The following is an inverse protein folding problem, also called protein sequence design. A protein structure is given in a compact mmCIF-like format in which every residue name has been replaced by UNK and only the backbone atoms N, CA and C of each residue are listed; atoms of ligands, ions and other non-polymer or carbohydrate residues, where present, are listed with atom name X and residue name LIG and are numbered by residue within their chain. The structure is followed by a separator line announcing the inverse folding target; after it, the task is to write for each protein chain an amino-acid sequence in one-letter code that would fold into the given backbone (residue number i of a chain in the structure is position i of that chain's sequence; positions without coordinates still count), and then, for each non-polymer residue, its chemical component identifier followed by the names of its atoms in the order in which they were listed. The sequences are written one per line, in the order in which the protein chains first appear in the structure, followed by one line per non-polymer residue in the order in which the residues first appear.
data_IF_493419919958
#
_entry.id   IF_493419919958
#
_cell.length_a   1.000
_cell.length_b   1.000
_cell.length_c   1.000
_cell.angle_alpha   90.00
_cell.angle_beta   90.00
_cell.angle_gamma   90.00
#
_symmetry.space_group_name_H-M   'P 1'
#
loop_
_entity.id
_entity.type
_entity.pdbx_description
1 polymer ?
#
# COMPACT_ATOMS: atom_id res chain seq x y z
N UNK A 1 -0.55 1.27 13.76
CA UNK A 1 -0.46 1.56 14.76
C UNK A 1 -0.67 3.38 14.96
N UNK A 2 -0.20 4.33 14.12
CA UNK A 2 -0.11 5.83 13.84
C UNK A 2 -1.59 5.99 13.92
N UNK A 3 -2.41 5.43 13.28
CA UNK A 3 -3.90 5.92 13.60
C UNK A 3 -4.47 5.64 14.86
N UNK A 4 -3.90 4.89 15.76
CA UNK A 4 -4.04 4.58 17.33
C UNK A 4 -3.64 5.48 17.64
N UNK A 5 -2.38 6.29 17.24
CA UNK A 5 -2.06 7.41 18.02
C UNK A 5 -2.84 8.65 18.17
N UNK A 6 -3.10 8.64 16.96
CA UNK A 6 -4.14 9.91 16.51
C UNK A 6 -5.47 9.97 17.56
N UNK A 7 -6.24 9.05 17.10
CA UNK A 7 -7.38 8.73 17.80
C UNK A 7 -7.31 8.85 19.53
N UNK A 8 -6.35 8.36 19.96
CA UNK A 8 -5.98 8.10 21.59
C UNK A 8 -5.79 10.11 21.77
N UNK A 9 -4.90 10.54 21.06
CA UNK A 9 -4.62 12.06 21.21
C UNK A 9 -5.73 12.60 20.67
N UNK A 10 -7.43 12.32 20.94
CA UNK A 10 -7.95 12.95 20.37
C UNK A 10 -8.39 13.75 19.21
N UNK A 11 -7.81 13.51 18.10
CA UNK A 11 -7.52 13.67 17.47
C UNK A 11 -8.73 12.53 16.06
N UNK A 12 -10.03 13.24 15.31
CA UNK A 12 -10.47 13.28 14.19
C UNK A 12 -9.84 12.60 13.15
N UNK A 13 -10.26 11.58 12.61
CA UNK A 13 -9.33 11.02 11.72
C UNK A 13 -10.26 10.43 10.90
N UNK A 14 -9.95 10.61 9.42
CA UNK A 14 -10.31 10.14 8.22
C UNK A 14 -9.92 8.99 7.53
N UNK A 15 -10.16 8.05 7.38
CA UNK A 15 -9.62 7.57 6.16
C UNK A 15 -10.27 7.43 4.70
N UNK A 16 -9.70 7.95 3.95
CA UNK A 16 -9.83 7.51 2.72
C UNK A 16 -10.17 6.58 1.75
N UNK A 17 -10.63 5.87 1.07
CA UNK A 17 -10.55 4.50 0.74
C UNK A 17 -10.44 5.46 -0.78
N UNK A 18 -9.29 5.59 -1.87
CA UNK A 18 -9.16 6.26 -2.56
C UNK A 18 -9.27 5.63 -3.74
N UNK A 19 -10.64 5.08 -4.23
CA UNK A 19 -11.31 4.41 -5.72
C UNK A 19 -10.69 5.15 -7.01
N UNK A 20 -11.21 5.59 -6.98
CA UNK A 20 -10.65 6.91 -8.13
C UNK A 20 -8.95 6.97 -8.10
N UNK A 21 -8.20 6.85 -7.17
CA UNK A 21 -6.81 6.92 -7.66
C UNK A 21 -6.41 5.45 -7.87
N UNK A 22 -7.19 4.53 -7.08
CA UNK A 22 -6.87 3.11 -7.69
C UNK A 22 -6.93 3.07 -9.01
N UNK A 23 -7.79 3.54 -9.16
CA UNK A 23 -8.49 3.54 -11.19
C UNK A 23 -7.21 4.53 -12.06
N UNK A 24 -6.36 5.07 -11.55
CA UNK A 24 -5.45 6.12 -12.15
C UNK A 24 -4.41 5.60 -12.13
N UNK A 25 -4.45 4.53 -10.78
CA UNK A 25 -2.80 4.59 -11.02
C UNK A 25 -2.35 3.14 -11.73
N UNK A 26 -2.56 3.43 -13.57
CA UNK A 26 -1.84 2.45 -14.36
C UNK A 26 -3.00 1.28 -14.13
N UNK A 27 -4.26 1.56 -14.16
CA UNK A 27 -5.17 0.77 -13.92
C UNK A 27 -4.72 -1.27 -13.08
N UNK A 28 -4.75 -0.49 -11.65
CA UNK A 28 -3.96 -1.61 -11.16
C UNK A 28 -5.59 -2.41 -10.78
N UNK A 29 -6.62 -2.04 -11.01
CA UNK A 29 -7.87 -2.44 -11.46
C UNK A 29 -8.84 -1.80 -11.93
N UNK A 30 -10.33 -2.37 -12.99
CA UNK A 30 -10.81 -1.97 -13.47
C UNK A 30 -12.33 -1.42 -12.16
N UNK A 31 -12.76 0.07 -12.89
CA UNK A 31 -13.63 0.16 -11.67
C UNK A 31 -15.12 -0.50 -10.84
N UNK A 32 -15.48 -1.55 -11.65
CA UNK A 32 -16.39 -2.73 -10.95
C UNK A 32 -15.54 -3.24 -9.66
N UNK A 33 -14.11 -3.80 -10.01
CA UNK A 33 -13.31 -4.12 -9.05
C UNK A 33 -12.55 -3.51 -7.89
N UNK A 34 -12.68 -1.88 -8.03
CA UNK A 34 -12.46 -0.89 -7.11
C UNK A 34 -13.25 -1.17 -6.25
N UNK A 35 -14.84 -1.29 -6.43
CA UNK A 35 -15.47 -1.38 -5.71
C UNK A 35 -15.86 -2.29 -4.54
N UNK A 36 -15.50 -3.41 -4.94
CA UNK A 36 -15.32 -4.70 -3.75
C UNK A 36 -13.87 -4.44 -2.79
N UNK A 37 -13.12 -3.98 -3.71
CA UNK A 37 -11.58 -3.54 -3.03
C UNK A 37 -11.93 -2.65 -1.98
N UNK A 38 -12.61 -1.85 -2.38
CA UNK A 38 -13.13 -0.44 -1.05
C UNK A 38 -13.74 -1.00 -0.39
N UNK A 39 -14.65 -1.97 -0.70
CA UNK A 39 -15.80 -2.31 0.85
C UNK A 39 -14.11 -3.90 1.89
N UNK A 40 -13.91 -4.69 1.15
CA UNK A 40 -12.73 -5.41 1.28
C UNK A 40 -11.70 -4.45 2.14
N UNK A 41 -11.07 -3.12 1.69
CA UNK A 41 -10.31 -3.07 3.18
C UNK A 41 -10.71 -1.83 3.68
N UNK A 42 -12.19 -1.60 3.85
CA UNK A 42 -13.45 -0.94 5.21
C UNK A 42 -13.15 -1.95 6.23
N UNK A 43 -13.63 -3.52 5.65
CA UNK A 43 -14.11 -4.55 6.79
C UNK A 43 -12.53 -4.89 7.59
N UNK A 44 -11.36 -4.86 5.88
CA UNK A 44 -9.67 -5.25 7.22
C UNK A 44 -9.49 -3.78 7.96
N UNK A 45 -9.59 -3.23 7.65
CA UNK A 45 -9.06 -2.18 8.32
C UNK A 45 -9.94 -1.76 9.92
N UNK A 46 -11.15 -1.69 9.99
CA UNK A 46 -12.29 -1.88 10.93
C UNK A 46 -11.92 -2.89 11.97
N UNK A 47 -11.66 -4.19 11.02
CA UNK A 47 -11.20 -5.56 12.12
C UNK A 47 -10.49 -5.50 12.78
N UNK A 48 -8.89 -5.09 11.57
CA UNK A 48 -7.81 -4.66 12.36
C UNK A 48 -8.09 -3.73 14.09
N UNK A 49 -8.47 -2.28 13.90
CA UNK A 49 -8.62 -1.43 14.55
C UNK A 49 -9.36 -2.19 15.70
N UNK A 50 -10.46 -2.48 15.49
CA UNK A 50 -11.33 -3.86 16.65
C UNK A 50 -10.74 -4.73 17.31
N UNK A 51 -9.33 -5.13 16.58
CA UNK A 51 -9.02 -6.44 16.76
C UNK A 51 -7.72 -5.43 17.87
N UNK A 52 -7.25 -4.16 17.80
CA UNK A 52 -6.51 -4.23 18.77
C UNK A 52 -7.24 -3.06 20.00
N UNK A 53 -8.73 -3.53 20.28
CA UNK A 53 -9.38 -2.24 20.81
C UNK A 53 -9.08 -1.08 20.60
N UNK A 54 -9.00 -0.37 19.52
CA UNK A 54 -8.89 0.83 19.63
C UNK A 54 -10.15 1.41 19.41
N UNK A 55 -10.53 2.64 20.10
CA UNK A 55 -11.48 2.83 19.95
C UNK A 55 -12.00 3.96 18.64
N UNK A 56 -13.07 3.66 17.79
CA UNK A 56 -13.31 3.93 16.59
C UNK A 56 -14.60 5.36 16.70
N UNK A 57 -14.63 5.68 17.85
CA UNK A 57 -15.58 7.11 17.78
C UNK A 57 -15.40 8.31 17.31
N UNK A 58 -14.02 8.38 16.73
CA UNK A 58 -13.77 10.12 16.60
C UNK A 58 -13.05 9.05 15.12
N UNK A 59 -13.58 7.70 14.36
CA UNK A 59 -12.79 7.58 12.87
C UNK A 59 -13.94 7.19 11.89
N UNK A 60 -13.73 8.33 10.87
CA UNK A 60 -14.32 8.28 10.02
C UNK A 60 -14.01 8.02 8.09
N UNK A 61 -14.60 6.84 7.25
CA UNK A 61 -14.09 6.58 6.64
C UNK A 61 -15.09 6.88 5.14
N UNK A 62 -14.36 7.58 3.96
CA UNK A 62 -14.79 8.28 2.81
C UNK A 62 -13.93 7.54 1.79
N UNK A 63 -15.09 7.57 0.87
CA UNK A 63 -14.95 6.74 -0.31
C UNK A 63 -14.36 8.21 -1.14
N UNK A 64 -13.63 7.77 -2.13
CA UNK A 64 -13.03 8.94 -2.97
C UNK A 64 -14.28 9.46 -3.74
N UNK A 65 -14.48 8.75 -4.96
CA UNK A 65 -15.81 8.92 -5.31
C UNK A 65 -17.31 9.62 -4.94
N UNK A 66 -17.05 9.67 -3.93
CA UNK A 66 -18.53 10.51 -3.39
C UNK A 66 -18.33 12.12 -3.31
N UNK A 67 -17.02 12.44 -3.51
CA UNK A 67 -16.84 13.91 -3.67
C UNK A 67 -15.88 14.11 -5.00
N UNK A 68 -14.78 13.17 -4.94
CA UNK A 68 -14.02 13.58 -6.20
C UNK A 68 -14.63 13.51 -7.44
N UNK A 69 -15.90 13.40 -7.89
CA UNK A 69 -16.55 13.20 -8.95
C UNK A 69 -18.07 14.78 -9.19
N UNK A 70 -17.75 15.34 -8.03
CA UNK A 70 -18.56 16.20 -8.24
C UNK A 70 -17.88 17.76 -8.73
N UNK A 71 -19.08 18.73 -9.04
CA UNK A 71 -18.82 20.02 -10.25
C UNK A 71 -17.30 20.47 -9.67
N UNK A 72 -17.70 20.51 -8.28
CA UNK A 72 -16.39 21.89 -7.71
C UNK A 72 -15.29 21.42 -7.27
N UNK A 73 -15.19 19.58 -6.95
CA UNK A 73 -13.88 19.34 -7.24
C UNK A 73 -12.98 19.15 -8.46
N UNK A 74 -13.75 18.80 -9.37
CA UNK A 74 -13.64 19.18 -10.99
C UNK A 74 -13.21 20.05 -11.50
N UNK A 75 -13.89 21.39 -11.25
CA UNK A 75 -13.60 22.98 -11.51
C UNK A 75 -12.23 22.96 -10.75
N UNK A 76 -11.73 22.65 -9.29
CA UNK A 76 -10.57 22.94 -9.25
C UNK A 76 -9.41 21.52 -9.22
N UNK A 77 -9.64 21.09 -9.90
CA UNK A 77 -8.92 20.01 -10.90
C UNK A 77 -8.73 20.37 -12.11
N UNK A 78 -9.09 21.30 -12.82
CA UNK A 78 -8.86 21.68 -13.95
C UNK A 78 -7.88 23.38 -13.90
N UNK A 79 -8.36 23.96 -12.25
CA UNK A 79 -7.68 25.08 -11.88
C UNK A 79 -6.22 24.77 -11.48
N UNK A 80 -6.00 23.27 -11.16
CA UNK A 80 -4.93 22.61 -10.66
C UNK A 80 -4.18 22.57 -12.19
N UNK A 81 -4.86 21.36 -13.16
CA UNK A 81 -4.03 21.40 -14.39
C UNK A 81 -3.85 22.59 -15.21
N UNK A 82 -4.21 23.87 -15.35
CA UNK A 82 -3.84 25.24 -15.29
C UNK A 82 -2.77 25.93 -14.97
N UNK A 83 -2.78 25.32 -14.15
CA UNK A 83 -1.26 25.96 -13.23
C UNK A 83 0.03 25.13 -13.24
N UNK A 84 -0.10 23.86 -12.36
CA UNK A 84 0.47 22.68 -12.40
C UNK A 84 1.23 22.31 -13.95
N UNK A 85 2.95 22.68 -13.67
CA UNK A 85 3.32 21.76 -15.23
C UNK A 85 3.79 20.56 -15.24
N UNK A 86 3.93 19.81 -16.17
CA UNK A 86 3.86 18.43 -16.85
C UNK A 86 4.90 18.23 -15.79
N UNK A 87 6.25 19.24 -15.67
CA UNK A 87 7.17 18.60 -15.37
C UNK A 87 7.31 18.55 -13.57
N UNK A 88 6.51 19.24 -13.07
CA UNK A 88 6.02 19.15 -11.70
C UNK A 88 4.99 18.07 -10.99
N UNK A 89 3.97 17.83 -11.58
CA UNK A 89 3.58 17.01 -11.68
C UNK A 89 4.34 15.30 -11.83
N UNK A 90 4.77 15.36 -12.78
CA UNK A 90 5.41 13.69 -13.30
C UNK A 90 6.51 14.08 -12.04
N UNK A 91 7.36 14.95 -11.24
CA UNK A 91 8.33 15.33 -10.16
C UNK A 91 7.27 14.26 -8.95
N UNK A 92 6.38 15.09 -8.74
CA UNK A 92 5.79 14.90 -7.49
C UNK A 92 5.18 12.97 -7.44
N UNK A 93 4.46 12.98 -8.56
CA UNK A 93 4.58 11.40 -8.77
C UNK A 93 5.51 10.22 -8.61
N UNK A 94 6.47 10.75 -8.84
CA UNK A 94 7.50 9.62 -9.01
C UNK A 94 8.11 8.24 -8.28
N UNK A 95 8.16 8.21 -7.16
CA UNK A 95 8.07 7.39 -6.00
C UNK A 95 6.52 6.77 -6.00
N UNK A 96 5.50 7.24 -6.05
CA UNK A 96 3.94 6.83 -5.78
C UNK A 96 2.89 6.39 -6.87
N UNK A 97 3.49 6.99 -8.06
CA UNK A 97 2.72 6.42 -9.14
C UNK A 97 3.15 5.49 -10.40
N UNK A 98 3.04 4.44 -10.37
CA UNK A 98 3.98 3.24 -11.05
C UNK A 98 4.55 3.80 -12.55
N UNK A 99 5.99 3.80 -12.23
CA UNK A 99 6.40 4.02 -13.63
C UNK A 99 6.50 3.34 -14.90
N UNK A 100 6.23 3.77 -15.97
CA UNK A 100 6.20 2.74 -17.20
C UNK A 100 6.79 3.57 -17.98
N UNK A 101 7.04 2.73 -19.08
CA UNK A 101 7.77 3.10 -20.35
C UNK A 101 6.98 4.58 -21.00
N UNK A 102 6.19 4.58 -21.29
CA UNK A 102 5.06 5.68 -22.03
C UNK A 102 3.90 6.01 -20.70
N UNK A 103 4.29 7.11 -19.98
CA UNK A 103 3.28 7.43 -18.60
C UNK A 103 2.01 7.60 -19.32
N UNK A 104 0.48 7.27 -18.68
CA UNK A 104 -0.72 7.96 -18.88
C UNK A 104 -0.75 9.33 -18.04
N UNK A 105 -1.36 9.76 -18.96
CA UNK A 105 -2.06 11.31 -18.64
C UNK A 105 -2.20 11.04 -16.90
N UNK A 106 -3.07 10.07 -16.66
CA UNK A 106 -3.11 9.65 -15.17
C UNK A 106 -2.57 9.42 -14.02
N UNK A 107 -1.20 9.37 -14.37
CA UNK A 107 -0.56 9.60 -13.60
C UNK A 107 0.13 11.40 -13.31
N UNK A 108 -0.08 12.34 -14.54
CA UNK A 108 -0.09 13.34 -14.32
C UNK A 108 -1.08 13.95 -13.36
N UNK A 109 -2.18 13.90 -13.38
CA UNK A 109 -3.37 13.85 -12.48
C UNK A 109 -3.09 13.60 -10.98
N UNK A 110 -2.31 12.51 -10.55
CA UNK A 110 -2.93 11.97 -9.31
C UNK A 110 -1.94 12.70 -7.96
N UNK A 111 -1.02 13.57 -8.14
CA UNK A 111 -0.63 14.25 -7.24
C UNK A 111 -1.38 15.65 -7.19
N UNK A 112 -1.90 16.31 -8.20
CA UNK A 112 -3.12 16.93 -7.95
C UNK A 112 -4.27 16.83 -6.87
N UNK A 113 -4.88 15.43 -7.67
CA UNK A 113 -5.86 14.90 -6.81
C UNK A 113 -5.50 14.97 -5.10
N UNK A 114 -4.88 13.98 -5.37
CA UNK A 114 -3.99 13.60 -3.63
C UNK A 114 -4.03 15.17 -2.85
N UNK A 115 -3.62 16.17 -3.49
CA UNK A 115 -3.86 17.13 -2.88
C UNK A 115 -4.99 18.29 -2.69
N UNK A 116 -5.90 18.49 -3.60
CA UNK A 116 -7.47 18.67 -3.45
C UNK A 116 -8.28 17.54 -2.20
N UNK A 117 -7.79 16.46 -1.92
CA UNK A 117 -8.46 15.70 -1.20
C UNK A 117 -8.49 16.40 0.43
N UNK A 118 -6.93 16.52 0.98
CA UNK A 118 -6.80 18.11 1.98
C UNK A 118 -7.53 18.60 1.91
N UNK A 119 -8.31 19.31 0.77
CA UNK A 119 -9.45 20.81 1.13
C UNK A 119 -11.00 20.18 1.18
N UNK A 120 -11.11 19.17 0.11
CA UNK A 120 -12.32 18.69 -0.23
C UNK A 120 -12.51 17.37 1.38
N UNK A 121 -11.78 17.11 2.18
CA UNK A 121 -12.12 16.68 3.78
C UNK A 121 -12.03 17.23 4.61
N UNK A 122 -11.45 19.00 4.33
CA UNK A 122 -11.56 19.73 5.53
C UNK A 122 -10.83 19.01 6.33
N UNK A 123 -9.48 19.16 6.50
CA UNK A 123 -8.30 18.49 7.24
C UNK A 123 -7.36 19.35 7.59
N UNK A 124 -6.91 19.30 8.63
CA UNK A 124 -5.45 20.16 9.13
C UNK A 124 -4.28 19.67 8.71
N UNK A 125 -4.02 17.96 8.87
CA UNK A 125 -2.85 17.37 8.35
C UNK A 125 -3.23 16.03 7.70
N UNK A 126 -2.25 15.57 6.79
CA UNK A 126 -2.09 14.31 5.97
C UNK A 126 -0.74 13.65 6.49
N UNK A 127 -1.32 12.12 6.90
CA UNK A 127 -0.17 11.03 7.54
C UNK A 127 0.02 10.59 6.52
N UNK A 128 0.87 9.75 5.92
CA UNK A 128 1.71 8.97 4.94
C UNK A 128 2.89 8.67 5.45
N UNK A 129 3.82 7.37 4.15
CA UNK A 129 4.91 6.76 4.37
C UNK A 129 5.91 8.26 3.74
N UNK A 130 7.16 8.10 3.83
CA UNK A 130 8.32 9.17 3.29
C UNK A 130 8.44 8.67 2.03
N UNK A 131 7.46 7.93 1.60
CA UNK A 131 7.37 7.72 -0.30
C UNK A 131 6.35 8.65 -0.47
N UNK A 132 5.76 9.27 0.13
CA UNK A 132 4.36 10.27 0.10
C UNK A 132 5.01 12.13 -0.24
N UNK A 133 6.45 11.90 0.67
CA UNK A 133 7.00 13.28 0.32
C UNK A 133 6.89 14.15 -0.67
N UNK A 134 7.17 13.87 -2.19
CA UNK A 134 7.22 14.85 -3.07
C UNK A 134 5.70 15.23 -3.14
N UNK A 135 4.76 14.62 -2.65
CA UNK A 135 3.45 14.68 -3.17
C UNK A 135 2.65 15.78 -2.15
N UNK A 136 3.34 15.80 -1.07
CA UNK A 136 2.86 16.24 0.32
C UNK A 136 3.40 17.90 -0.43
N UNK A 137 5.36 18.01 -0.46
CA UNK A 137 5.71 19.07 -0.84
C UNK A 137 4.84 19.97 -2.46
N UNK A 138 4.38 19.10 -2.97
CA UNK A 138 3.25 19.79 -4.25
C UNK A 138 2.25 20.11 -3.65
N UNK A 139 1.36 19.28 -2.71
CA UNK A 139 0.22 20.28 -2.01
C UNK A 139 0.52 21.50 -1.39
N UNK A 140 1.60 21.36 -0.42
CA UNK A 140 1.94 22.68 0.27
C UNK A 140 2.32 23.90 -1.09
N UNK A 141 2.93 23.69 -1.98
CA UNK A 141 3.17 24.57 -2.85
C UNK A 141 2.07 25.21 -3.83
N UNK A 142 1.03 24.51 -3.96
CA UNK A 142 0.17 24.14 -5.28
C UNK A 142 -1.24 24.67 -4.43
N UNK A 143 -1.76 24.17 -2.92
CA UNK A 143 -3.08 24.49 -2.72
C UNK A 143 -3.19 25.92 -2.31
N UNK A 144 -2.43 26.84 -1.78
CA UNK A 144 -2.29 28.49 -1.80
C UNK A 144 -2.14 28.77 -3.31
N UNK A 145 -2.15 28.45 -4.49
CA UNK A 145 -2.20 28.79 -5.53
C UNK A 145 -3.74 29.04 -5.81
N UNK A 146 -4.54 27.91 -5.80
CA UNK A 146 -5.30 27.92 -5.32
C UNK A 146 -6.69 28.77 -4.08
N UNK A 147 -5.50 29.05 -3.50
CA UNK A 147 -6.29 30.28 -2.44
C UNK A 147 -6.69 28.94 -1.56
N UNK A 148 -6.12 28.27 -1.16
CA UNK A 148 -6.60 26.93 0.11
C UNK A 148 -5.31 27.49 0.86
N UNK A 149 -5.53 26.85 2.36
CA UNK A 149 -4.36 26.79 3.07
C UNK A 149 -3.36 25.51 2.78
N UNK A 150 -2.20 25.78 3.11
CA UNK A 150 -1.48 24.44 3.27
C UNK A 150 -1.46 23.81 4.73
N UNK A 151 -1.72 22.37 4.71
CA UNK A 151 -1.93 21.53 5.21
C UNK A 151 -0.58 21.34 6.27
N UNK A 152 -0.16 20.51 7.45
CA UNK A 152 0.93 19.96 8.22
C UNK A 152 0.89 18.27 7.67
N UNK A 153 1.98 18.12 7.65
CA UNK A 153 2.00 16.55 6.90
C UNK A 153 3.13 15.86 7.79
N UNK A 154 2.84 14.49 8.38
CA UNK A 154 3.27 13.50 9.21
C UNK A 154 3.69 12.62 8.32
N UNK A 155 4.96 12.04 8.19
CA UNK A 155 5.44 11.10 7.56
C UNK A 155 6.09 10.03 8.68
N UNK A 156 5.51 8.52 8.48
CA UNK A 156 6.57 7.74 8.88
C UNK A 156 7.11 6.81 7.90
N UNK A 157 8.58 6.12 8.61
CA UNK A 157 9.62 5.74 7.75
C UNK A 157 8.92 4.46 7.31
N UNK A 158 9.69 3.69 6.11
CA UNK A 158 9.17 2.74 5.51
C UNK A 158 9.55 1.58 6.00
N UNK A 159 8.44 0.92 6.69
CA UNK A 159 8.96 -0.87 7.47
C UNK A 159 9.41 -1.42 6.16
N UNK A 160 10.91 -2.16 6.24
CA UNK A 160 11.30 -2.89 5.04
C UNK A 160 10.30 -4.47 4.81
N UNK A 161 10.22 -4.70 3.88
CA UNK A 161 9.81 -6.18 3.48
C UNK A 161 10.48 -6.94 4.11
N UNK A 162 10.30 -8.51 4.07
CA UNK A 162 10.48 -9.58 4.55
C UNK A 162 12.06 -9.88 3.92
N UNK A 163 12.22 -9.64 2.97
CA UNK A 163 13.41 -9.99 2.05
C UNK A 163 14.44 -8.37 2.21
N UNK A 164 14.04 -7.59 2.96
CA UNK A 164 15.11 -6.18 3.21
C UNK A 164 14.71 -4.82 2.17
N UNK A 165 14.05 -5.27 1.52
CA UNK A 165 13.41 -3.62 0.37
C UNK A 165 12.29 -3.84 0.91
N UNK A 166 11.59 -2.83 -0.24
CA UNK A 166 10.56 -2.13 -0.24
C UNK A 166 9.56 -3.82 -0.13
N UNK A 167 8.71 -3.12 0.78
CA UNK A 167 7.18 -4.13 0.60
C UNK A 167 6.76 -3.87 -0.83
N UNK A 168 6.21 -4.98 -1.79
CA UNK A 168 5.41 -5.05 -3.33
C UNK A 168 4.11 -5.60 -2.75
N UNK A 169 3.15 -5.64 -4.12
CA UNK A 169 1.86 -5.63 -3.70
C UNK A 169 2.06 -6.91 -5.12
N UNK A 170 3.00 -6.63 -5.65
CA UNK A 170 3.45 -7.39 -6.73
C UNK A 170 4.18 -8.47 -6.79
N UNK A 171 4.85 -8.61 -5.30
CA UNK A 171 5.72 -9.83 -4.64
C UNK A 171 4.89 -10.82 -3.40
N UNK A 172 3.67 -11.52 -3.45
CA UNK A 172 2.90 -12.33 -2.10
C UNK A 172 3.95 -12.26 -1.47
N UNK A 173 5.61 -12.56 -1.16
CA UNK A 173 6.56 -13.19 -0.32
C UNK A 173 7.14 -12.40 0.38
N UNK A 174 7.22 -10.93 -0.24
CA UNK A 174 7.61 -9.51 0.26
C UNK A 174 7.28 -9.17 1.54
N UNK A 175 5.86 -9.71 1.92
CA UNK A 175 4.98 -9.00 2.58
C UNK A 175 3.89 -10.20 3.69
N UNK A 176 3.54 -9.96 4.78
CA UNK A 176 2.46 -10.65 5.04
C UNK A 176 1.16 -10.12 5.28
N UNK A 177 0.20 -10.71 4.59
CA UNK A 177 -1.11 -10.64 4.52
C UNK A 177 -1.82 -10.37 5.98
N UNK A 178 -2.77 -10.21 6.03
CA UNK A 178 -3.71 -10.08 7.47
C UNK A 178 -4.41 -10.61 7.82
N UNK A 179 -4.61 -11.64 6.49
CA UNK A 179 -5.79 -12.88 6.55
C UNK A 179 -4.73 -14.53 6.43
N UNK A 180 -3.16 -14.33 5.98
CA UNK A 180 -2.78 -14.98 6.06
C UNK A 180 -2.53 -16.00 7.32
N UNK A 181 -2.82 -17.40 6.65
CA UNK A 181 -2.45 -18.50 7.73
C UNK A 181 -1.58 -18.85 8.59
N UNK A 182 -1.29 -19.48 9.53
CA UNK A 182 0.08 -19.60 10.50
C UNK A 182 0.90 -20.30 9.74
N UNK A 183 0.88 -20.97 8.93
CA UNK A 183 1.61 -21.47 8.41
C UNK A 183 2.82 -21.02 6.96
N UNK A 184 1.43 -20.29 6.52
CA UNK A 184 1.99 -19.16 5.28
C UNK A 184 2.48 -18.20 5.93
N UNK A 185 2.32 -17.57 7.09
CA UNK A 185 3.38 -16.54 7.59
C UNK A 185 4.34 -17.50 8.17
N UNK A 186 4.48 -18.15 9.20
CA UNK A 186 5.74 -19.58 9.27
C UNK A 186 6.23 -19.18 8.19
N UNK A 187 5.96 -19.85 7.13
CA UNK A 187 6.78 -20.16 5.62
C UNK A 187 7.41 -18.91 5.36
N UNK A 188 6.90 -17.33 5.20
CA UNK A 188 7.20 -16.19 4.44
C UNK A 188 8.48 -15.68 5.66
N UNK A 189 8.22 -15.76 7.07
CA UNK A 189 8.79 -15.41 7.75
C UNK A 189 10.57 -16.43 8.23
N UNK A 190 10.06 -17.90 7.79
CA UNK A 190 11.12 -18.50 7.74
C UNK A 190 11.88 -18.10 6.45
N UNK A 191 11.79 -17.53 5.27
CA UNK A 191 12.30 -17.40 4.25
C UNK A 191 12.71 -15.82 4.03
N UNK A 192 12.44 -15.15 5.06
CA UNK A 192 13.28 -13.72 5.01
C UNK A 192 14.53 -13.51 5.51
N UNK A 193 14.97 -12.05 5.04
CA UNK A 193 16.31 -12.08 5.49
C UNK A 193 16.91 -11.72 6.53
N UNK A 194 17.45 -12.64 7.49
CA UNK A 194 18.16 -12.53 8.52
C UNK A 194 19.13 -12.77 8.89
N UNK A 195 20.14 -12.14 8.86
CA UNK A 195 22.04 -12.68 9.13
C UNK A 195 21.83 -12.06 10.30
N UNK A 196 22.67 -13.12 11.29
CA UNK A 196 22.93 -13.03 12.70
C UNK A 196 24.22 -11.79 13.01
N UNK A 197 23.82 -11.15 13.42
CA UNK A 197 24.62 -9.41 14.12
C UNK A 197 24.10 -8.26 12.97
N UNK A 198 23.15 -8.57 11.74
CA UNK A 198 23.02 -7.82 11.00
C UNK A 198 21.56 -6.87 11.64
N UNK A 199 21.87 -5.54 11.82
CA UNK A 199 20.57 -4.82 12.70
C UNK A 199 20.30 -3.80 10.92
N UNK A 200 20.87 -4.03 9.95
CA UNK A 200 20.64 -2.84 9.09
C UNK A 200 19.89 -3.79 7.74
N UNK A 201 18.94 -3.28 7.25
CA UNK A 201 17.71 -3.84 5.92
C UNK A 201 17.17 -5.51 7.00
N UNK A 202 17.21 -5.47 8.08
CA UNK A 202 16.79 -6.72 8.57
C UNK A 202 15.19 -6.44 9.08
N UNK A 203 14.37 -7.29 7.77
CA UNK A 203 13.38 -6.86 8.08
C UNK A 203 12.01 -7.61 9.24
N UNK A 204 12.66 -8.66 9.40
CA UNK A 204 12.28 -9.40 10.99
C UNK A 204 12.55 -8.42 11.74
N UNK A 205 13.60 -8.14 12.56
CA UNK A 205 13.95 -6.66 13.46
C UNK A 205 13.04 -5.71 13.18
N UNK A 206 13.01 -5.01 11.98
CA UNK A 206 12.48 -3.79 11.58
C UNK A 206 10.88 -3.74 11.72
N UNK A 207 10.26 -5.09 11.75
CA UNK A 207 8.50 -5.44 11.93
C UNK A 207 8.96 -5.51 13.45
N UNK A 208 9.57 -6.18 14.17
CA UNK A 208 9.05 -6.19 15.88
C UNK A 208 9.21 -4.54 16.47
N UNK A 209 10.16 -4.23 15.90
CA UNK A 209 10.37 -2.31 16.41
C UNK A 209 8.83 -1.74 15.87
N UNK A 210 8.73 -1.98 14.66
CA UNK A 210 7.24 -0.99 14.17
C UNK A 210 5.82 -1.56 14.49
N UNK A 211 5.89 -2.70 14.93
CA UNK A 211 4.79 -3.41 14.73
C UNK A 211 4.74 -3.90 15.91
N UNK A 212 5.37 -4.74 16.54
CA UNK A 212 5.16 -5.84 17.81
C UNK A 212 5.48 -5.57 18.95
N UNK A 213 6.83 -5.12 19.16
CA UNK A 213 6.67 -3.63 20.06
C UNK A 213 6.03 -2.48 20.77
N UNK A 214 5.00 -2.00 19.87
CA UNK A 214 4.09 -0.93 20.36
C UNK A 214 2.67 -1.55 19.97
N UNK A 215 2.75 -2.79 19.78
CA UNK A 215 1.36 -3.36 20.25
C UNK A 215 1.11 -3.91 21.40
N UNK A 216 2.78 -4.27 21.70
CA UNK A 216 2.80 -4.88 23.22
C UNK A 216 2.55 -4.15 24.35
N UNK A 217 3.68 -2.72 24.27
CA UNK A 217 3.47 -1.77 25.02
C UNK A 217 2.07 -0.83 24.88
N UNK A 218 0.94 -0.76 24.43
CA UNK A 218 -0.13 -0.42 23.97
C UNK A 218 -0.88 -1.53 25.06
N UNK A 219 -0.82 -2.75 24.57
CA UNK A 219 -1.92 -3.92 25.59
C UNK A 219 -1.48 -3.95 27.20
N UNK A 220 -0.02 -3.41 27.41
CA UNK A 220 0.47 -3.42 28.62
C UNK A 220 0.11 -2.43 29.33
N UNK A 221 -0.15 -1.08 28.51
CA UNK A 221 -0.41 0.36 29.18
C UNK A 221 -1.89 0.06 29.22
N UNK A 222 -2.58 -0.89 28.64
CA UNK A 222 -4.40 -1.27 28.77
C UNK A 222 -4.52 -1.88 30.01
N UNK A 223 -3.99 -3.07 30.21
CA UNK A 223 -4.24 -3.76 30.89
C UNK A 223 -3.91 -3.35 32.51
N UNK A 224 -2.68 -2.51 32.58
CA UNK A 224 -2.40 -1.52 34.01
C UNK A 224 -3.05 -0.10 34.55
N UNK A 225 -3.78 0.25 32.98
CA UNK A 225 -4.97 0.58 33.38
C UNK A 225 -6.18 0.73 33.99
N UNK A 226 -6.41 -0.60 33.46
CA UNK A 226 -7.60 -1.65 33.86
C UNK A 226 -7.77 -2.16 35.12
N UNK A 227 -6.25 -2.28 35.92
CA UNK A 227 -6.42 -2.84 36.68
C UNK A 227 -6.07 -1.60 37.77
N UNK A 228 -5.70 -0.60 37.65
CA UNK A 228 -5.53 0.91 38.54
C UNK A 228 -7.21 1.52 38.64
N UNK A 229 -7.58 1.17 37.60
CA UNK A 229 -9.15 1.72 37.82
C UNK A 229 -9.93 1.28 38.79
N UNK A 230 -9.68 -0.47 38.85
CA UNK A 230 -10.35 -0.72 40.03
C UNK A 230 -12.41 -1.08 40.18
N UNK A 231 -12.43 -0.35 39.33
CA UNK A 231 -14.02 -0.83 38.88
C UNK A 231 -14.44 -1.76 36.87
N UNK A 232 -13.31 -2.28 36.76
CA UNK A 232 -12.97 -3.28 35.78
C UNK A 232 -12.99 -4.57 36.56
N UNK A 233 -14.19 -5.91 36.22
CA UNK A 233 -14.08 -6.41 36.72
C UNK A 233 -12.83 -7.58 36.58
N UNK A 234 -12.11 -8.23 37.43
CA UNK A 234 -10.99 -9.45 37.15
C UNK A 234 -10.96 -9.65 35.80
N UNK A 235 -12.25 -10.71 35.90
CA UNK A 235 -12.40 -11.38 34.16
C UNK A 235 -12.39 -10.55 32.93
N UNK A 236 -12.66 -9.63 33.48
CA UNK A 236 -12.22 -8.62 31.66
C UNK A 236 -10.96 -8.22 31.68
N UNK A 237 -10.37 -8.16 32.54
CA UNK A 237 -9.06 -8.10 32.58
C UNK A 237 -8.09 -9.09 31.74
N UNK A 238 -8.32 -10.48 32.23
CA UNK A 238 -7.78 -11.78 32.48
C UNK A 238 -7.94 -12.09 30.86
N UNK A 239 -9.24 -11.19 29.86
CA UNK A 239 -9.79 -11.42 28.77
C UNK A 239 -8.82 -10.48 27.86
N UNK A 240 -8.53 -9.41 28.36
CA UNK A 240 -7.59 -8.16 27.15
C UNK A 240 -5.97 -8.99 26.82
N UNK A 241 -5.87 -8.80 25.32
CA UNK A 241 -4.89 -9.35 24.82
C UNK A 241 -3.66 -8.83 25.51
N UNK A 242 -2.73 -10.21 26.09
CA UNK A 242 -1.40 -9.51 26.50
C UNK A 242 -0.20 -9.18 25.74
N UNK A 243 0.81 -8.77 26.41
CA UNK A 243 2.17 -8.37 25.33
C UNK A 243 2.73 -9.88 24.91
N UNK A 244 3.21 -9.61 24.10
CA UNK A 244 4.29 -10.75 22.98
C UNK A 244 5.49 -11.13 23.91
N UNK A 245 4.66 -11.61 25.48
CA UNK A 245 6.01 -12.48 26.34
C UNK A 245 5.69 -13.57 26.80
N UNK A 246 6.78 -14.64 27.01
CA UNK A 246 6.11 -15.98 27.44
C UNK A 246 5.88 -15.99 28.66
N UNK A 247 5.29 -16.85 29.31
CA UNK A 247 4.61 -17.06 30.56
C UNK A 247 6.24 -16.94 32.12
N UNK A 248 5.88 -16.09 32.79
CA UNK A 248 6.97 -15.79 33.88
C UNK A 248 8.04 -14.91 33.15
N UNK A 249 7.59 -14.04 32.27
CA UNK A 249 8.53 -12.90 31.95
C UNK A 249 8.59 -11.73 32.94
N UNK A 250 9.64 -11.17 33.23
CA UNK A 250 9.49 -10.66 34.11
C UNK A 250 9.10 -9.12 33.75
N UNK A 251 8.42 -8.37 35.16
CA UNK A 251 7.97 -6.89 35.10
C UNK A 251 8.68 -6.64 33.74
N UNK A 252 8.26 -5.48 33.38
CA UNK A 252 8.40 -4.53 32.38
C UNK A 252 8.67 -5.62 31.20
N UNK A 253 8.81 -6.38 30.84
CA UNK A 253 8.75 -6.94 29.18
C UNK A 253 7.89 -6.67 28.54
N UNK A 254 8.22 -6.47 27.17
CA UNK A 254 7.08 -6.02 25.97
C UNK A 254 6.81 -7.27 24.97
N UNK A 255 8.37 -7.56 25.09
CA UNK A 255 8.57 -8.70 24.06
C UNK A 255 9.54 -10.25 24.39
N UNK A 256 9.32 -11.25 24.08
CA UNK A 256 10.26 -12.46 24.15
C UNK A 256 10.25 -13.21 23.57
N UNK A 257 11.84 -13.53 23.35
CA UNK A 257 12.26 -14.59 22.36
C UNK A 257 12.18 -15.90 23.58
N UNK A 258 11.65 -17.28 23.15
CA UNK A 258 11.75 -18.44 23.68
C UNK A 258 12.06 -19.00 23.53
N UNK A 259 13.33 -19.32 23.93
CA UNK A 259 14.75 -20.61 23.86
C UNK A 259 14.64 -21.48 24.96
N UNK A 260 14.87 -22.83 24.14
CA UNK A 260 15.20 -24.11 25.80
C UNK A 260 16.43 -23.53 26.36
N UNK A 261 15.96 -24.31 27.46
CA UNK A 261 16.98 -23.97 28.55
C UNK A 261 18.58 -24.79 28.26
N UNK A 262 18.59 -25.50 27.29
CA UNK A 262 20.04 -26.20 26.72
C UNK A 262 20.71 -24.90 26.27
N UNK A 263 20.16 -24.08 25.66
CA UNK A 263 20.67 -22.24 24.86
C UNK A 263 20.69 -21.08 25.65
N UNK A 264 20.45 -21.62 26.83
CA UNK A 264 20.62 -20.11 27.59
C UNK A 264 18.90 -19.70 27.96
N UNK A 265 18.03 -20.61 27.95
CA UNK A 265 16.41 -20.24 27.98
C UNK A 265 16.01 -18.86 27.12
N UNK A 266 14.83 -18.47 27.42
CA UNK A 266 14.09 -17.20 27.36
C UNK A 266 14.62 -16.13 27.40
N UNK A 267 14.37 -15.41 26.64
CA UNK A 267 15.11 -13.25 26.60
C UNK A 267 14.11 -12.77 26.56
N UNK A 268 14.51 -11.70 27.78
CA UNK A 268 12.90 -10.87 27.45
C UNK A 268 13.49 -9.52 27.53
N UNK A 269 12.79 -8.86 26.95
CA UNK A 269 13.14 -7.17 26.28
C UNK A 269 12.17 -6.31 27.06
N UNK A 270 12.31 -5.03 27.50
CA UNK A 270 11.75 -4.00 27.56
C UNK A 270 11.80 -2.89 26.95
N UNK A 271 12.23 -2.91 25.51
CA UNK A 271 12.37 -1.72 24.64
C UNK A 271 13.16 -2.65 23.91
N UNK A 272 12.28 -2.13 21.90
CA UNK A 272 13.32 -2.12 21.16
C UNK A 272 15.16 -2.50 20.73
N UNK A 273 15.27 -1.54 21.64
CA UNK A 273 17.03 -1.04 21.61
C UNK A 273 17.92 -2.17 22.24
N UNK A 274 16.98 -2.67 23.40
CA UNK A 274 17.74 -4.19 24.17
C UNK A 274 17.50 -4.95 23.11
N UNK A 275 17.02 -5.33 22.00
CA UNK A 275 16.77 -6.78 21.69
C UNK A 275 17.93 -5.88 20.26
N UNK A 276 17.94 -5.15 20.11
CA UNK A 276 18.36 -4.47 18.70
C UNK A 276 20.03 -5.12 18.79
N UNK A 277 20.49 -4.42 20.16
CA UNK A 277 21.60 -4.52 20.85
C UNK A 277 22.19 -5.98 21.20
N UNK A 278 21.31 -6.96 21.27
CA UNK A 278 21.70 -7.80 21.73
C UNK A 278 21.64 -8.90 20.46
N UNK A 279 20.81 -8.56 19.48
CA UNK A 279 20.88 -9.29 17.97
C UNK A 279 22.71 -8.71 17.59
N UNK A 280 22.80 -7.38 17.52
CA UNK A 280 23.78 -7.52 17.46
C UNK A 280 25.26 -7.94 18.02
N UNK A 281 24.90 -7.89 18.96
CA UNK A 281 25.65 -8.65 20.09
C UNK A 281 26.28 -10.48 19.55
N UNK A 282 25.20 -10.75 18.77
CA UNK A 282 25.16 -12.41 18.17
C UNK A 282 24.84 -13.37 19.84
N UNK A 283 23.47 -12.58 20.72
CA UNK A 283 23.08 -13.18 21.56
C UNK A 283 22.17 -13.60 21.34
N UNK A 284 21.29 -13.20 20.33
CA UNK A 284 19.85 -13.77 19.50
C UNK A 284 20.21 -14.17 18.30
N UNK A 285 20.23 -15.98 18.40
CA UNK A 285 20.30 -16.29 16.68
C UNK A 285 19.00 -16.22 16.03
N UNK A 286 19.13 -15.75 14.85
CA UNK A 286 18.21 -15.19 14.04
C UNK A 286 17.27 -16.58 13.55
N UNK A 287 17.28 -18.20 14.05
CA UNK A 287 15.85 -18.59 14.26
C UNK A 287 15.21 -18.43 14.84
N UNK A 288 15.54 -18.38 16.42
CA UNK A 288 14.85 -17.98 17.31
C UNK A 288 13.91 -16.71 17.50
N UNK A 289 14.73 -15.47 16.97
CA UNK A 289 13.44 -14.19 16.87
C UNK A 289 13.11 -14.55 15.92
N UNK A 290 13.01 -15.25 14.51
CA UNK A 290 11.97 -15.40 13.50
C UNK A 290 11.14 -16.23 14.19
N UNK A 291 11.15 -17.45 14.54
CA UNK A 291 10.12 -18.09 15.69
C UNK A 291 9.24 -17.31 16.86
N UNK A 292 9.81 -16.25 17.21
CA UNK A 292 9.63 -15.71 18.22
C UNK A 292 8.43 -14.42 17.22
N UNK A 293 8.81 -13.92 16.55
CA UNK A 293 8.21 -13.14 15.56
C UNK A 293 7.27 -13.77 14.62
N UNK A 294 7.56 -14.88 14.22
CA UNK A 294 6.18 -16.37 13.51
C UNK A 294 5.21 -16.24 14.17
N UNK A 295 5.43 -16.32 16.03
CA UNK A 295 3.85 -16.71 17.11
C UNK A 295 3.67 -15.27 17.25
N UNK A 296 4.07 -14.35 17.19
CA UNK A 296 3.83 -13.21 17.88
C UNK A 296 2.78 -12.42 16.63
N UNK A 297 2.99 -12.43 15.21
CA UNK A 297 2.34 -12.46 14.43
C UNK A 297 0.74 -13.43 13.90
N UNK A 298 1.54 -14.83 14.61
CA UNK A 298 -0.08 -15.47 14.39
C UNK A 298 -0.78 -14.93 15.50
N UNK A 299 -0.93 -15.13 16.62
CA UNK A 299 -1.25 -14.19 17.55
C UNK A 299 -2.13 -12.92 17.49
N UNK A 300 -1.41 -12.12 16.66
CA UNK A 300 -1.99 -10.99 16.41
C UNK A 300 -3.19 -10.81 14.97
N UNK A 301 -2.74 -11.80 14.01
CA UNK A 301 -3.79 -12.38 12.91
C UNK A 301 -4.94 -12.50 13.55
N UNK A 302 -4.73 -13.54 14.14
CA UNK A 302 -6.13 -14.90 14.65
C UNK A 302 -7.18 -14.09 15.07
N UNK A 303 -7.43 -12.96 15.58
CA UNK A 303 -8.77 -11.84 16.19
C UNK A 303 -9.37 -11.75 14.52
N UNK A 304 -8.48 -11.49 13.69
CA UNK A 304 -9.06 -10.85 12.30
C UNK A 304 -9.04 -11.96 11.39
N UNK A 305 -8.45 -13.12 11.41
CA UNK A 305 -9.18 -14.55 10.85
C UNK A 305 -9.96 -15.01 11.41
N UNK A 306 -10.05 -15.40 12.73
CA UNK A 306 -11.62 -15.23 12.83
C UNK A 306 -13.01 -14.50 12.92
N UNK A 307 -12.85 -13.31 12.81
CA UNK A 307 -13.93 -12.47 12.01
C UNK A 307 -14.21 -12.50 10.88
N UNK A 308 -12.71 -12.71 9.99
CA UNK A 308 -13.37 -12.96 8.43
C UNK A 308 -13.90 -14.37 7.93
N UNK A 309 -13.61 -15.12 8.81
CA UNK A 309 -13.86 -16.70 8.93
C UNK A 309 -15.37 -16.89 8.80
N UNK A 310 -16.43 -16.06 10.14
CA UNK A 310 -17.79 -16.25 10.50
C UNK A 310 -18.38 -15.23 9.89
N UNK A 311 -17.51 -14.42 8.84
CA UNK A 311 -18.26 -13.52 8.13
C UNK A 311 -18.54 -13.49 6.45
N UNK A 312 -19.69 -14.50 6.23
CA UNK A 312 -19.93 -14.84 4.86
C UNK A 312 -20.00 -13.55 3.59
N UNK A 313 -20.23 -12.19 4.02
CA UNK A 313 -20.50 -11.05 3.15
C UNK A 313 -19.11 -10.69 3.08
N UNK A 314 -18.18 -10.84 3.85
CA UNK A 314 -16.69 -10.08 3.73
C UNK A 314 -15.87 -11.81 2.61
N UNK A 315 -15.95 -12.97 2.69
CA UNK A 315 -15.84 -13.71 2.10
C UNK A 315 -15.99 -13.42 0.72
N UNK A 316 -17.70 -13.39 0.61
CA UNK A 316 -17.87 -12.81 -0.75
C UNK A 316 -17.09 -11.69 -1.56
N UNK A 317 -16.76 -10.92 -0.80
CA UNK A 317 -16.42 -9.41 -1.20
C UNK A 317 -15.23 -9.74 -1.64
N UNK A 318 -14.75 -10.19 -1.00
CA UNK A 318 -12.80 -10.25 -1.30
C UNK A 318 -12.74 -11.45 -2.86
N UNK A 319 -13.62 -12.65 -2.65
CA UNK A 319 -13.76 -13.33 -3.72
C UNK A 319 -14.22 -12.75 -5.07
N UNK A 320 -15.11 -11.07 -4.80
CA UNK A 320 -15.00 -10.70 -5.83
C UNK A 320 -14.02 -9.77 -6.42
N UNK A 321 -13.52 -9.25 -5.18
CA UNK A 321 -12.06 -8.21 -5.08
C UNK A 321 -11.20 -8.63 -5.70
N UNK A 322 -10.91 -10.01 -6.00
CA UNK A 322 -9.46 -10.70 -5.94
C UNK A 322 -9.85 -12.26 -6.67
N UNK A 323 -10.66 -12.06 -7.59
CA UNK A 323 -11.24 -13.31 -8.63
C UNK A 323 -10.26 -13.95 -8.93
N UNK A 324 -10.00 -15.29 -9.26
CA UNK A 324 -8.70 -16.25 -9.36
C UNK A 324 -8.66 -15.86 -11.18
N UNK A 325 -7.20 -16.35 -11.71
CA UNK A 325 -7.38 -16.12 -12.99
C UNK A 325 -7.68 -16.97 -13.96
N UNK A 326 -8.35 -17.92 -13.64
CA UNK A 326 -9.86 -18.56 -13.88
C UNK A 326 -11.30 -18.06 -14.44
N UNK A 327 -11.41 -16.97 -13.18
CA UNK A 327 -13.02 -16.28 -13.33
C UNK A 327 -12.76 -15.63 -13.66
N UNK A 328 -11.64 -14.76 -14.24
CA UNK A 328 -11.53 -13.77 -15.03
C UNK A 328 -11.63 -14.38 -16.51
N UNK A 329 -11.24 -15.75 -17.10
CA UNK A 329 -11.91 -15.79 -18.21
C UNK A 329 -13.34 -16.40 -18.37
N UNK A 330 -13.86 -16.91 -16.96
CA UNK A 330 -15.18 -17.26 -17.22
C UNK A 330 -15.92 -15.54 -17.70
N UNK A 331 -15.63 -14.57 -17.37
CA UNK A 331 -16.82 -12.99 -17.04
C UNK A 331 -16.42 -12.28 -18.37
N UNK A 332 -15.19 -12.98 -19.42
CA UNK A 332 -15.11 -12.24 -20.67
C UNK A 332 -16.58 -12.71 -21.41
N UNK A 333 -17.61 -11.88 -21.28
CA UNK A 333 -18.47 -12.12 -22.83
C UNK A 333 -18.21 -12.33 -23.60
N UNK A 334 -17.83 -12.94 -24.74
CA UNK A 334 -17.37 -12.68 -26.22
C UNK A 334 -17.68 -11.40 -26.66
N UNK A 335 -16.73 -10.30 -27.19
CA UNK A 335 -16.85 -9.08 -27.25
C UNK A 335 -17.50 -9.64 -28.66
N UNK A 336 -18.78 -8.68 -29.31
CA UNK A 336 -18.96 -8.98 -30.65
C UNK A 336 -18.17 -8.07 -31.91
N UNK A 337 -17.82 -8.86 -32.11
CA UNK A 337 -16.59 -8.50 -33.76
C UNK A 337 -17.40 -7.20 -34.33
N UNK A 338 -17.57 -5.45 -33.75
CA UNK A 338 -17.57 -4.50 -34.58
C UNK A 338 -16.61 -4.31 -35.98
N UNK A 339 -17.07 -5.02 -36.83
CA UNK A 339 -15.98 -4.95 -38.16
C UNK A 339 -16.25 -3.84 -38.60
N UNK A 340 -14.83 -2.87 -38.74
CA UNK A 340 -15.14 -1.75 -39.00
C UNK A 340 -13.98 -1.45 -40.22
N UNK A 341 -14.72 -1.30 -41.43
CA UNK A 341 -14.61 -1.61 -42.99
C UNK A 341 -13.06 -0.82 -42.96
N UNK A 342 -11.93 -0.96 -43.85
CA UNK A 342 -10.91 0.16 -43.73
C UNK A 342 -11.26 0.68 -44.82
N UNK A 343 -10.61 2.52 -44.72
CA UNK A 343 -10.49 2.96 -45.40
C UNK A 343 -10.16 2.97 -47.31
N UNK A 344 -11.06 3.12 -48.18
CA UNK A 344 -10.87 2.58 -49.33
C UNK A 344 -9.37 2.67 -50.06
N UNK A 345 -8.90 1.43 -50.36
CA UNK A 345 -7.82 1.27 -51.07
C UNK A 345 -6.63 0.28 -50.02
N UNK A 346 -6.98 -0.45 -49.24
CA UNK A 346 -5.81 -1.12 -48.37
C UNK A 346 -6.41 -2.13 -47.76
N UNK A 347 -7.92 -3.10 -49.03
CA UNK A 347 -7.79 -4.41 -48.61
C UNK A 347 -7.11 -5.71 -48.82
N UNK A 348 -7.27 -6.80 -48.51
CA UNK A 348 -5.74 -8.45 -48.99
C UNK A 348 -6.63 -8.43 -50.53
N UNK A 349 -7.53 -8.13 -51.22
CA UNK A 349 -8.10 -8.41 -51.75
C UNK A 349 -8.38 -7.27 -53.45
N UNK A 350 -7.19 -6.71 -53.22
CA UNK A 350 -7.44 -5.34 -54.34
C UNK A 350 -6.61 -6.49 -55.99
N UNK A 351 -7.74 -6.73 -56.61
CA UNK A 351 -7.55 -7.76 -57.82
C UNK A 351 -5.76 -6.70 -58.60
N UNK A 352 -5.79 -7.96 -59.33
CA UNK A 352 -4.20 -7.46 -59.57
C UNK A 352 -4.39 -7.02 -60.93
N UNK A 353 -4.02 -6.42 -61.79
CA UNK A 353 -3.75 -6.28 -63.23
C UNK A 353 -3.27 -7.42 -63.93
N UNK A 354 -3.39 -7.94 -64.87
CA UNK A 354 -2.53 -8.45 -65.68
C UNK A 354 -1.44 -8.10 -66.55
N UNK A 355 -0.46 -9.36 -66.76
CA UNK A 355 0.83 -8.91 -66.85
C UNK A 355 1.15 -9.71 -68.50
N UNK A 356 2.02 -9.11 -68.97
CA UNK A 356 2.28 -8.90 -70.40
C UNK A 356 2.63 -7.69 -71.45
N UNK A 357 3.49 -7.42 -71.89
CA UNK A 357 5.12 -8.07 -72.74
C UNK A 357 6.16 -7.59 -72.30
N UNK A 358 7.17 -8.05 -72.46
CA UNK A 358 8.60 -7.91 -71.97
C UNK A 358 9.22 -6.69 -73.37
N UNK A 359 10.38 -5.84 -72.52
CA UNK A 359 11.76 -5.81 -73.70
C UNK A 359 12.04 -4.31 -73.37
N UNK A 360 13.52 -4.14 -73.47
CA UNK A 360 13.97 -3.09 -73.59
C UNK A 360 14.87 -2.57 -72.55
N UNK A 361 16.11 -2.28 -72.03
CA UNK A 361 17.44 -2.21 -71.39
C UNK A 361 17.14 -0.59 -71.54
N UNK A 362 17.68 0.24 -69.97
CA UNK A 362 19.07 0.51 -70.02
C UNK A 362 19.57 1.65 -68.71
N UNK A 363 20.71 1.26 -68.17
CA UNK A 363 21.84 1.62 -67.12
C UNK A 363 21.19 3.06 -66.00
N UNK A 364 22.15 2.32 -64.98
CA UNK A 364 21.68 3.64 -63.52
C UNK A 364 21.94 4.73 -63.84
N UNK A 365 21.57 5.84 -63.08
CA UNK A 365 21.80 7.56 -63.30
C UNK A 365 23.00 7.55 -62.43
N UNK A 366 23.50 9.03 -63.19
CA UNK A 366 24.70 9.52 -63.13
C UNK A 366 24.17 10.56 -61.99
N UNK A 367 25.12 11.38 -60.97
CA UNK A 367 25.02 12.31 -60.22
C UNK A 367 24.97 13.74 -60.86
N UNK A 368 25.18 14.78 -59.71
CA UNK A 368 25.08 16.14 -60.11
C UNK A 368 24.22 17.12 -60.81
N UNK A 369 23.88 18.64 -60.34
CA UNK A 369 24.44 18.85 -59.22
C UNK A 369 23.30 20.74 -59.10
N UNK A 370 23.57 21.81 -58.59
CA UNK A 370 22.29 22.38 -57.79
C UNK A 370 21.53 23.27 -58.42
N UNK A 371 20.61 23.76 -57.90
CA UNK A 371 19.80 24.81 -58.22
C UNK A 371 20.22 26.63 -58.18
N UNK A 372 19.85 27.56 -59.00
CA UNK A 372 20.04 28.96 -59.36
C UNK A 372 19.50 29.58 -58.34
N UNK A 373 20.73 30.33 -58.09
CA UNK A 373 20.30 32.28 -56.94
C UNK A 373 19.87 32.93 -57.77
N UNK A 374 18.65 34.13 -57.63
CA UNK A 374 18.60 35.20 -57.97
C UNK A 374 18.76 36.33 -58.84
N UNK A 375 18.30 36.85 -59.59
CA UNK A 375 19.08 37.71 -60.45
C UNK A 375 18.93 39.55 -59.19
N UNK A 376 19.76 40.61 -59.68
CA UNK A 376 20.65 41.68 -59.23
C UNK A 376 19.69 43.00 -58.57
#
# INVERSE_FOLDING_TARGET
MKISDFLRAGVEVTILLADVHAFLDNLKAPLNLVEFRTKYYEYLIRTVLESLDIPTDKLTFVTGSSYQLTRDYNLDAYRLAATVTEHDAKKAGAEVVKQVESPLLSGLLYPGLQALDEEYLDVDFQFGGVDQRKIFTFAELYLPRLGYTKRAHLMNPMVPGLGGGKMSASDPNSKIDLLDTPEVVKKKIKSAFCEEGNIEENGVLSFVGAVLIPISELRKERILAATASQTVPQDQIDRLAKPFVVEGAPDGAVFSIGRDEKWGGPSHYTSFKALQDEFAEKKVHPGDLKNAVTKAISELLRPVREKYEVNPEWKDIEAKAYPSPKDEKAGKKKKEKVYHPPPPGKGRNAVKPPAGDAAAEAAPPAADAPAPAPPS
#
